data_IF_846539048330
#
_entry.id   IF_846539048330
#
_cell.length_a   1.000
_cell.length_b   1.000
_cell.length_c   1.000
_cell.angle_alpha   90.00
_cell.angle_beta   90.00
_cell.angle_gamma   90.00
#
_symmetry.space_group_name_H-M   'P 1'
#
loop_
_entity.id
_entity.type
_entity.pdbx_description
1 polymer ?
#
# COMPACT_ATOMS: atom_id res chain seq x y z
N UNK A 1 -1.41 -0.50 26.76
CA UNK A 1 -1.44 -0.43 25.19
C UNK A 1 -2.48 -1.40 24.74
N UNK A 2 -2.73 -0.83 22.95
CA UNK A 2 -3.56 -1.38 22.49
C UNK A 2 -3.47 -2.58 21.74
N UNK A 3 -4.51 -3.91 22.27
CA UNK A 3 -3.93 -5.31 20.86
C UNK A 3 -4.18 -4.15 19.27
N UNK A 4 -5.17 -3.76 19.16
CA UNK A 4 -5.63 -3.27 18.04
C UNK A 4 -5.92 -1.32 17.73
N UNK A 5 -5.11 -0.72 16.59
CA UNK A 5 -5.28 0.76 16.65
C UNK A 5 -5.85 1.24 15.24
N UNK A 6 -6.56 2.06 14.92
CA UNK A 6 -6.66 2.92 13.89
C UNK A 6 -6.92 4.25 13.51
N UNK A 7 -5.56 4.73 12.78
CA UNK A 7 -5.15 5.97 12.21
C UNK A 7 -5.40 6.72 10.98
N UNK A 8 -5.93 7.79 11.22
CA UNK A 8 -6.12 8.63 9.75
C UNK A 8 -4.93 9.95 9.76
N UNK A 9 -4.79 9.64 8.20
CA UNK A 9 -3.68 9.83 7.48
C UNK A 9 -4.12 11.01 6.80
N UNK A 10 -3.58 12.16 6.24
CA UNK A 10 -4.09 12.97 5.53
C UNK A 10 -3.29 12.71 4.20
N UNK A 11 -3.99 12.96 2.93
CA UNK A 11 -3.68 12.16 1.71
C UNK A 11 -4.27 13.37 0.83
N UNK A 12 -3.02 14.04 -0.23
CA UNK A 12 -3.51 14.48 -1.15
C UNK A 12 -3.52 13.97 -2.60
N UNK A 13 -4.20 13.97 -3.69
CA UNK A 13 -3.60 13.53 -5.39
C UNK A 13 -3.61 14.63 -6.06
N UNK A 14 -3.81 16.12 -5.24
CA UNK A 14 -3.72 17.62 -5.82
C UNK A 14 -2.06 18.21 -5.39
N UNK A 15 -1.63 18.30 -6.53
CA UNK A 15 -0.33 19.27 -6.64
C UNK A 15 -0.42 20.49 -6.19
N UNK A 16 -1.66 20.93 -5.65
CA UNK A 16 -1.53 22.57 -5.49
C UNK A 16 -0.31 23.85 -5.22
N UNK A 17 0.57 23.15 -4.49
CA UNK A 17 1.77 23.91 -3.72
C UNK A 17 2.71 22.60 -3.25
N UNK A 18 3.73 22.70 -3.21
CA UNK A 18 5.33 21.99 -2.66
C UNK A 18 5.05 22.25 -1.54
N UNK A 19 4.64 23.35 -0.55
CA UNK A 19 4.67 23.30 0.83
C UNK A 19 3.78 22.59 1.69
N UNK A 20 3.15 22.48 0.68
CA UNK A 20 1.61 21.76 1.25
C UNK A 20 1.80 20.11 1.56
N UNK A 21 2.98 19.62 0.60
CA UNK A 21 3.23 17.82 0.74
C UNK A 21 3.61 18.06 1.49
N UNK A 22 4.86 18.46 2.35
CA UNK A 22 5.80 18.41 2.66
C UNK A 22 5.11 18.87 4.74
N UNK A 23 4.28 20.09 4.57
CA UNK A 23 3.30 19.59 5.77
C UNK A 23 2.58 18.55 6.33
N UNK A 24 1.86 18.16 5.15
CA UNK A 24 1.40 16.62 5.13
C UNK A 24 1.47 15.78 6.02
N UNK A 25 3.16 16.07 4.99
CA UNK A 25 3.77 14.29 4.99
C UNK A 25 4.53 14.19 6.35
N UNK A 26 4.71 15.73 6.96
CA UNK A 26 5.84 15.62 8.40
C UNK A 26 4.56 15.78 9.39
N UNK A 27 3.73 16.11 9.11
CA UNK A 27 1.95 15.97 10.03
C UNK A 27 1.94 14.33 10.58
N UNK A 28 1.62 13.99 9.23
CA UNK A 28 1.42 12.49 9.19
C UNK A 28 2.24 11.78 9.85
N UNK A 29 3.66 12.09 10.00
CA UNK A 29 4.85 11.33 10.59
C UNK A 29 4.91 11.26 11.67
N UNK A 30 4.50 12.53 12.38
CA UNK A 30 4.58 13.20 13.76
C UNK A 30 3.14 11.99 14.32
N UNK A 31 1.71 11.98 13.70
CA UNK A 31 1.27 11.03 14.06
C UNK A 31 1.18 9.62 14.31
N UNK A 32 2.09 9.10 13.19
CA UNK A 32 2.40 7.65 13.69
C UNK A 32 3.75 7.19 14.31
N UNK A 33 3.96 8.49 14.76
CA UNK A 33 5.47 7.97 16.04
C UNK A 33 5.12 7.93 16.49
N UNK A 34 3.51 8.79 17.28
CA UNK A 34 2.63 9.12 18.91
C UNK A 34 1.74 7.80 18.76
N UNK A 35 1.32 7.65 17.51
CA UNK A 35 0.80 5.95 17.76
C UNK A 35 1.24 4.79 17.68
N UNK A 36 2.31 4.06 17.09
CA UNK A 36 2.81 2.94 16.76
C UNK A 36 2.87 2.62 17.77
N UNK A 37 3.18 3.17 19.11
CA UNK A 37 4.46 2.43 20.55
C UNK A 37 3.13 1.98 20.92
N UNK A 38 2.31 2.32 20.61
CA UNK A 38 0.83 2.66 21.85
C UNK A 38 0.19 0.98 20.90
N UNK A 39 0.37 0.40 19.85
CA UNK A 39 -0.55 -0.42 19.47
C UNK A 39 0.50 -1.79 19.23
N UNK A 40 0.15 -2.94 20.17
CA UNK A 40 0.66 -4.26 20.01
C UNK A 40 0.61 -5.08 18.96
N UNK A 41 -0.59 -5.19 18.44
CA UNK A 41 -0.89 -6.41 17.43
C UNK A 41 -0.49 -5.51 15.84
N UNK A 42 -2.08 -4.97 15.70
CA UNK A 42 -2.36 -4.71 14.16
C UNK A 42 -2.34 -3.02 14.28
N UNK A 43 -2.04 -2.43 13.82
CA UNK A 43 -2.47 -0.80 13.36
C UNK A 43 -2.92 -0.43 12.03
N UNK A 44 -4.44 -0.47 11.83
CA UNK A 44 -5.01 0.36 10.78
C UNK A 44 -4.11 1.75 10.44
N UNK A 45 -3.90 2.10 8.77
CA UNK A 45 -3.42 3.62 8.44
C UNK A 45 -5.04 3.81 7.39
N UNK A 46 -6.13 4.80 7.63
CA UNK A 46 -6.59 5.34 6.53
C UNK A 46 -6.79 6.17 6.18
N UNK A 47 -6.23 6.51 4.66
CA UNK A 47 -5.93 7.79 4.44
C UNK A 47 -7.24 8.58 4.10
N UNK A 48 -6.95 9.74 4.01
CA UNK A 48 -8.21 10.30 3.79
C UNK A 48 -8.00 11.74 2.93
N UNK A 49 -8.95 12.15 1.91
CA UNK A 49 -8.09 13.43 1.07
C UNK A 49 -8.48 14.92 2.11
N UNK A 50 -7.26 15.57 1.49
CA UNK A 50 -6.73 16.65 2.74
C UNK A 50 -7.38 17.90 1.60
N UNK A 51 -8.14 17.55 0.86
CA UNK A 51 -9.15 18.71 0.11
C UNK A 51 -10.79 18.79 1.00
N UNK A 52 -11.23 17.64 1.32
CA UNK A 52 -12.30 17.26 2.38
C UNK A 52 -12.11 18.18 3.78
N UNK A 53 -11.17 18.25 4.17
CA UNK A 53 -10.37 18.67 5.08
C UNK A 53 -10.62 20.16 5.05
N UNK A 54 -10.25 21.18 4.40
CA UNK A 54 -10.01 22.55 4.21
C UNK A 54 -11.42 23.56 3.65
N UNK A 55 -12.48 22.63 3.15
CA UNK A 55 -13.44 23.34 2.47
C UNK A 55 -14.38 23.48 3.81
N UNK A 56 -14.43 23.29 4.49
CA UNK A 56 -15.62 24.12 5.60
C UNK A 56 -14.77 25.22 6.54
N UNK A 57 -13.77 25.64 6.55
CA UNK A 57 -12.97 26.97 7.02
C UNK A 57 -13.50 28.07 6.56
N UNK A 58 -14.41 28.30 6.83
CA UNK A 58 -15.17 30.12 6.56
C UNK A 58 -14.59 30.29 8.13
N UNK A 59 -13.64 29.58 9.04
CA UNK A 59 -13.05 30.19 10.32
C UNK A 59 -12.16 30.91 9.44
N UNK A 60 -12.09 31.91 9.66
CA UNK A 60 -11.07 33.14 9.94
C UNK A 60 -9.58 32.63 9.25
N UNK A 61 -9.03 33.48 8.16
CA UNK A 61 -7.92 33.55 7.64
C UNK A 61 -6.79 33.99 8.53
N UNK A 62 -7.23 34.40 9.86
CA UNK A 62 -6.43 35.03 10.83
C UNK A 62 -6.19 33.91 11.76
N UNK A 63 -6.23 32.63 12.23
CA UNK A 63 -5.43 31.21 12.37
C UNK A 63 -4.46 31.42 11.57
N UNK A 64 -3.33 31.99 11.87
CA UNK A 64 -2.15 32.20 10.53
C UNK A 64 -1.71 30.74 11.35
N UNK A 65 -0.78 30.42 10.23
CA UNK A 65 0.19 29.39 9.75
C UNK A 65 1.64 29.13 10.69
N UNK A 66 1.68 30.32 11.55
CA UNK A 66 2.51 30.86 12.29
C UNK A 66 3.41 29.56 13.27
N UNK A 67 2.32 28.64 13.67
CA UNK A 67 2.40 27.37 14.67
C UNK A 67 3.75 26.57 13.76
N UNK A 68 3.61 26.16 12.33
CA UNK A 68 4.08 25.00 11.52
C UNK A 68 5.63 26.03 10.69
N UNK A 69 5.06 27.31 10.48
CA UNK A 69 5.70 27.63 9.59
C UNK A 69 7.63 27.79 10.39
N UNK A 70 7.18 28.16 12.23
CA UNK A 70 8.20 28.89 13.01
C UNK A 70 9.02 27.43 13.63
N UNK A 71 8.86 26.15 13.41
CA UNK A 71 9.47 25.25 13.07
C UNK A 71 10.62 24.47 11.88
N UNK A 72 9.90 25.15 10.65
CA UNK A 72 10.52 24.75 9.70
C UNK A 72 11.13 25.71 8.90
N UNK A 73 11.56 26.55 9.30
CA UNK A 73 12.18 27.80 8.21
C UNK A 73 13.52 27.88 7.76
N UNK A 74 14.42 27.71 8.63
CA UNK A 74 15.83 28.17 9.09
C UNK A 74 16.85 27.87 8.50
N UNK A 75 16.51 26.20 7.58
CA UNK A 75 17.66 25.06 7.36
C UNK A 75 17.43 24.82 5.93
N UNK A 76 16.74 25.87 5.06
CA UNK A 76 17.04 25.42 3.89
C UNK A 76 17.35 26.45 2.35
N UNK A 77 19.10 27.14 2.37
CA UNK A 77 19.59 26.95 2.03
C UNK A 77 21.24 26.64 2.00
N UNK A 78 20.85 25.85 1.51
CA UNK A 78 22.63 24.84 0.95
C UNK A 78 22.73 23.47 0.52
N UNK A 79 23.26 23.11 -0.52
CA UNK A 79 23.48 21.65 -0.88
C UNK A 79 22.25 20.68 -1.33
N UNK A 80 21.98 21.35 -2.43
CA UNK A 80 21.59 20.44 -3.79
C UNK A 80 23.32 19.45 -4.08
N UNK A 81 23.10 18.22 -3.77
CA UNK A 81 23.25 17.25 -4.93
C UNK A 81 23.05 16.06 -5.37
N UNK A 82 22.34 16.31 -6.47
CA UNK A 82 21.79 16.01 -7.67
C UNK A 82 21.87 14.49 -7.30
N UNK A 83 20.95 13.71 -7.16
CA UNK A 83 20.82 12.43 -7.71
C UNK A 83 20.57 12.33 -9.40
N UNK A 84 22.00 11.31 -9.54
CA UNK A 84 21.69 11.57 -11.08
C UNK A 84 20.56 10.93 -11.18
N UNK A 85 19.88 11.26 -12.85
CA UNK A 85 18.73 10.91 -13.54
C UNK A 85 18.99 9.34 -14.18
N UNK A 86 18.54 8.86 -13.96
CA UNK A 86 18.44 7.25 -14.61
C UNK A 86 17.84 8.16 -15.92
N UNK A 87 18.82 7.58 -16.69
CA UNK A 87 19.35 7.83 -17.99
C UNK A 87 18.23 6.59 -18.96
N UNK A 88 17.23 7.97 -19.29
CA UNK A 88 16.38 7.26 -20.11
C UNK A 88 17.17 6.93 -21.78
N UNK A 89 17.06 5.20 -21.88
CA UNK A 89 17.87 4.74 -22.60
C UNK A 89 16.46 5.15 -23.61
N UNK A 90 16.15 6.07 -24.67
CA UNK A 90 15.55 6.18 -25.30
C UNK A 90 16.30 5.85 -26.93
N UNK A 91 16.20 4.20 -26.83
CA UNK A 91 16.27 3.98 -28.33
C UNK A 91 14.73 4.05 -28.96
N UNK A 92 14.77 5.30 -29.85
CA UNK A 92 13.74 5.08 -31.03
C UNK A 92 13.95 4.27 -31.76
N UNK A 93 13.73 3.15 -32.33
CA UNK A 93 13.48 3.01 -33.68
C UNK A 93 12.91 1.91 -34.06
N UNK A 94 11.29 2.01 -34.35
CA UNK A 94 10.47 1.18 -35.11
C UNK A 94 9.22 1.98 -35.28
N UNK A 95 8.64 2.07 -36.10
CA UNK A 95 7.15 2.12 -36.65
C UNK A 95 6.82 0.43 -36.29
N UNK A 96 5.27 0.88 -36.79
CA UNK A 96 4.09 -0.34 -37.07
C UNK A 96 3.75 -1.20 -35.97
N UNK A 97 2.94 -1.33 -35.19
CA UNK A 97 1.92 -2.58 -34.28
C UNK A 97 2.42 -3.54 -33.41
N UNK A 98 3.96 -3.26 -32.80
CA UNK A 98 4.44 -4.21 -31.91
C UNK A 98 3.48 -4.59 -30.42
N UNK A 99 2.61 -5.29 -30.72
CA UNK A 99 1.81 -5.67 -29.21
C UNK A 99 2.90 -6.52 -28.04
N UNK A 100 3.92 -6.30 -28.30
CA UNK A 100 4.73 -5.78 -27.50
C UNK A 100 4.88 -4.66 -26.40
N UNK A 101 4.34 -3.95 -26.76
CA UNK A 101 4.03 -2.51 -26.40
C UNK A 101 3.22 -2.80 -25.02
N UNK A 102 4.26 -1.67 -24.28
CA UNK A 102 3.92 -2.00 -22.74
C UNK A 102 1.97 -1.42 -22.56
N UNK A 103 1.41 -2.51 -21.56
CA UNK A 103 0.30 -2.17 -20.77
C UNK A 103 -0.59 -1.08 -21.40
N UNK A 104 -1.34 -0.91 -22.33
CA UNK A 104 -1.97 0.11 -23.08
C UNK A 104 -2.77 1.41 -21.50
N UNK A 105 -3.43 0.09 -20.91
CA UNK A 105 -4.68 1.28 -19.99
C UNK A 105 -3.20 1.44 -18.80
N UNK A 106 -2.93 0.48 -18.38
CA UNK A 106 -1.62 0.96 -17.25
C UNK A 106 -0.72 1.85 -17.75
N UNK A 107 -0.42 2.17 -18.91
CA UNK A 107 0.64 3.57 -18.92
C UNK A 107 -0.21 4.38 -19.22
N UNK A 108 -1.49 4.57 -19.09
CA UNK A 108 -2.38 5.88 -19.04
C UNK A 108 -1.82 6.46 -17.61
N UNK A 109 -2.11 5.21 -16.81
CA UNK A 109 -2.14 5.87 -15.50
C UNK A 109 -0.65 5.33 -14.54
N UNK A 110 0.16 5.24 -15.84
CA UNK A 110 1.47 4.71 -15.01
C UNK A 110 1.93 5.44 -13.88
N UNK A 111 2.40 6.99 -13.72
CA UNK A 111 2.62 8.15 -13.19
C UNK A 111 2.35 7.83 -11.66
N UNK A 112 0.88 8.03 -11.98
CA UNK A 112 -0.46 7.75 -11.00
C UNK A 112 -0.04 6.77 -10.00
N UNK A 113 0.12 5.82 -10.59
CA UNK A 113 0.61 4.30 -9.92
C UNK A 113 1.47 4.50 -9.24
N UNK A 114 3.28 4.47 -10.21
CA UNK A 114 4.17 4.52 -9.30
C UNK A 114 4.09 5.65 -7.99
N UNK A 115 3.62 7.00 -8.37
CA UNK A 115 3.15 7.42 -7.30
C UNK A 115 2.35 7.02 -5.44
N UNK A 116 1.43 6.55 -6.07
CA UNK A 116 1.21 5.82 -5.13
C UNK A 116 1.84 4.61 -4.69
N UNK A 117 2.49 4.04 -5.41
CA UNK A 117 3.65 2.95 -4.89
C UNK A 117 4.76 3.79 -4.08
N UNK A 118 5.35 4.51 -4.22
CA UNK A 118 6.09 5.35 -3.66
C UNK A 118 5.93 6.00 -2.00
N UNK A 119 4.48 6.37 -1.98
CA UNK A 119 3.71 6.90 -0.67
C UNK A 119 3.57 5.30 -0.28
N UNK A 120 3.10 4.30 -0.43
CA UNK A 120 3.11 3.59 0.51
C UNK A 120 4.18 2.88 0.87
N UNK A 121 4.71 2.36 -0.14
CA UNK A 121 6.38 2.31 0.78
C UNK A 121 7.26 3.27 1.33
N UNK A 122 6.92 4.15 1.17
CA UNK A 122 7.18 5.22 2.29
C UNK A 122 6.99 5.47 3.99
N UNK A 123 5.37 4.93 3.77
CA UNK A 123 4.86 4.97 5.31
C UNK A 123 5.37 3.24 5.58
N UNK A 124 5.20 2.16 5.00
CA UNK A 124 5.94 0.99 5.39
C UNK A 124 7.24 1.70 5.86
N UNK A 125 7.88 2.13 5.30
CA UNK A 125 9.63 2.16 5.57
C UNK A 125 9.73 2.68 7.05
N UNK A 126 8.64 4.07 7.33
CA UNK A 126 8.73 4.05 8.72
C UNK A 126 8.41 3.54 9.96
N UNK A 127 7.27 2.96 9.37
CA UNK A 127 6.52 2.26 10.46
C UNK A 127 7.25 1.18 10.75
N UNK A 128 7.85 0.38 9.90
CA UNK A 128 8.91 -1.07 10.19
C UNK A 128 10.01 -0.46 10.44
N UNK A 129 10.64 0.49 10.28
CA UNK A 129 12.02 0.88 10.93
C UNK A 129 11.57 1.09 12.33
N UNK A 130 10.60 1.93 13.13
CA UNK A 130 10.35 2.03 14.57
C UNK A 130 9.76 0.90 15.18
N UNK A 131 8.75 0.23 14.56
CA UNK A 131 8.14 -1.18 14.84
C UNK A 131 8.27 -2.36 14.05
N UNK A 132 9.04 -3.41 13.65
CA UNK A 132 9.36 -3.97 12.49
C UNK A 132 8.34 -5.56 12.75
N UNK A 133 7.71 -5.54 13.98
CA UNK A 133 7.09 -6.56 14.38
C UNK A 133 5.19 -6.03 13.88
N UNK A 134 5.17 -4.92 14.60
CA UNK A 134 3.38 -4.60 13.78
C UNK A 134 3.21 -4.75 12.33
N UNK A 135 1.81 -4.95 13.02
CA UNK A 135 1.06 -5.57 11.82
C UNK A 135 0.59 -3.84 10.96
N UNK A 136 0.63 -3.81 10.04
CA UNK A 136 -0.19 -2.58 9.60
C UNK A 136 -0.62 -3.06 7.98
N UNK A 137 -1.38 -2.08 8.17
CA UNK A 137 -2.51 -2.25 6.96
C UNK A 137 -2.54 -0.79 6.52
N UNK A 138 -2.08 -0.64 5.37
CA UNK A 138 -2.57 0.72 4.76
C UNK A 138 -3.64 0.64 3.69
N UNK A 139 -4.94 1.67 4.15
CA UNK A 139 -6.29 1.59 3.42
C UNK A 139 -5.91 2.32 2.37
N UNK A 140 -5.90 2.30 1.42
CA UNK A 140 -6.27 3.79 -0.13
C UNK A 140 -7.43 4.20 0.13
N UNK A 141 -6.86 6.10 0.00
CA UNK A 141 -8.38 6.83 0.27
C UNK A 141 -9.66 6.40 -0.57
N UNK A 142 -9.34 5.69 -1.61
CA UNK A 142 -10.34 5.33 -2.92
C UNK A 142 -10.95 4.86 -2.25
N UNK A 143 -10.77 3.78 -1.83
CA UNK A 143 -11.22 2.26 -0.92
C UNK A 143 -11.67 2.67 -0.07
N UNK A 144 -11.13 3.68 1.07
CA UNK A 144 -11.96 4.02 2.63
C UNK A 144 -13.12 5.20 2.16
N UNK A 145 -13.21 5.66 1.24
CA UNK A 145 -14.83 6.66 1.02
C UNK A 145 -16.35 5.70 0.57
N UNK A 146 -16.13 4.63 -0.39
CA UNK A 146 -16.88 3.74 -0.77
C UNK A 146 -17.31 2.93 0.13
N UNK A 147 -17.04 3.25 1.58
CA UNK A 147 -17.31 2.10 2.71
C UNK A 147 -17.87 3.13 3.58
N UNK A 148 -18.32 4.36 2.97
CA UNK A 148 -19.31 5.13 3.98
C UNK A 148 -20.30 6.00 2.73
N UNK A 149 -20.48 5.12 1.47
CA UNK A 149 -21.69 5.84 0.71
C UNK A 149 -22.93 5.30 0.62
N UNK A 150 -23.15 3.70 0.99
CA UNK A 150 -24.39 2.62 0.73
C UNK A 150 -25.36 3.38 1.59
N UNK A 151 -26.23 4.29 1.40
CA UNK A 151 -27.01 4.56 1.74
C UNK A 151 -28.21 5.36 0.74
N UNK A 152 -28.54 4.91 -0.07
CA UNK A 152 -29.87 4.99 -0.51
C UNK A 152 -30.01 4.43 -1.81
N UNK A 153 -30.42 3.31 -2.13
CA UNK A 153 -31.73 3.20 -3.32
C UNK A 153 -31.96 1.73 -3.19
N UNK A 154 -33.55 1.43 -3.60
CA UNK A 154 -34.02 0.37 -3.22
C UNK A 154 -34.13 -0.28 -4.79
N UNK A 155 -33.37 -1.91 -4.46
CA UNK A 155 -34.16 -3.13 -5.07
C UNK A 155 -33.69 -4.37 -5.27
N UNK A 156 -34.07 -5.33 -4.60
CA UNK A 156 -33.61 -6.18 -3.81
C UNK A 156 -32.82 -7.59 -4.87
N UNK A 157 -31.48 -7.52 -4.11
CA UNK A 157 -30.70 -8.52 -4.55
C UNK A 157 -29.59 -8.39 -2.94
N UNK A 158 -29.63 -9.62 -2.39
CA UNK A 158 -28.62 -9.47 -1.10
C UNK A 158 -27.16 -9.23 -1.45
N UNK A 159 -26.60 -8.27 -1.22
CA UNK A 159 -25.40 -8.17 -1.12
C UNK A 159 -24.71 -7.25 0.23
N UNK A 160 -24.53 -8.31 1.46
CA UNK A 160 -23.86 -7.62 2.57
C UNK A 160 -23.08 -6.67 2.19
N UNK A 161 -23.38 -5.77 2.37
CA UNK A 161 -22.59 -4.32 3.28
C UNK A 161 -21.35 -4.46 3.83
N UNK A 162 -20.25 -5.22 3.90
CA UNK A 162 -18.73 -4.94 4.37
C UNK A 162 -18.69 -3.96 4.75
N UNK A 163 -19.45 -2.99 5.24
CA UNK A 163 -18.51 -1.81 6.89
C UNK A 163 -17.45 -2.18 7.12
N UNK A 164 -16.16 -1.74 6.74
CA UNK A 164 -15.25 -2.22 8.27
C UNK A 164 -15.37 -1.64 9.49
N UNK A 165 -16.25 -1.46 9.73
CA UNK A 165 -17.15 -1.31 11.22
C UNK A 165 -17.50 -2.40 12.08
N UNK A 166 -18.45 -3.77 11.48
CA UNK A 166 -18.52 -4.32 11.98
C UNK A 166 -17.84 -5.91 12.33
N UNK A 167 -16.93 -5.92 11.79
CA UNK A 167 -15.66 -7.35 11.55
C UNK A 167 -14.17 -6.67 12.28
N UNK A 168 -13.81 -5.29 11.95
CA UNK A 168 -12.65 -4.83 12.25
C UNK A 168 -12.71 -4.38 13.86
N UNK A 169 -12.52 -5.37 14.87
CA UNK A 169 -12.42 -5.18 16.25
C UNK A 169 -11.40 -4.21 16.82
N UNK A 170 -11.81 -2.72 16.69
CA UNK A 170 -10.32 -1.75 16.36
C UNK A 170 -10.57 -0.96 17.99
N UNK A 171 -9.55 -1.77 18.78
CA UNK A 171 -9.64 -1.56 19.94
C UNK A 171 -9.35 0.91 20.32
N UNK A 172 -8.77 0.95 19.30
CA UNK A 172 -8.42 2.62 20.05
C UNK A 172 -8.73 3.54 18.38
N UNK A 173 -9.42 4.70 18.36
CA UNK A 173 -8.87 5.37 17.16
C UNK A 173 -7.83 6.60 17.65
N UNK A 174 -7.29 6.68 17.33
CA UNK A 174 -6.08 7.65 17.29
C UNK A 174 -6.52 9.00 16.59
N UNK A 175 -7.01 10.34 17.35
CA UNK A 175 -7.84 11.75 16.61
C UNK A 175 -6.48 12.56 17.51
N UNK A 176 -6.70 14.03 16.36
CA UNK A 176 -5.86 14.98 16.67
C UNK A 176 -7.13 16.00 16.28
N UNK A 177 -6.78 16.99 16.45
CA UNK A 177 -7.68 18.13 16.01
C UNK A 177 -8.31 18.75 14.42
N UNK A 178 -8.02 17.42 13.57
CA UNK A 178 -8.54 17.56 12.47
C UNK A 178 -9.96 16.42 12.08
N UNK A 179 -9.59 15.54 13.05
CA UNK A 179 -10.06 14.47 13.07
C UNK A 179 -11.86 14.78 13.77
N UNK A 180 -11.82 16.12 14.01
CA UNK A 180 -13.33 16.30 15.08
C UNK A 180 -14.54 16.20 14.23
N UNK A 181 -14.90 16.54 12.74
CA UNK A 181 -15.98 16.28 11.89
C UNK A 181 -16.33 14.30 11.68
N UNK A 182 -15.03 13.73 11.76
CA UNK A 182 -15.14 12.05 12.08
C UNK A 182 -16.05 11.92 13.30
N UNK A 183 -15.17 12.31 14.20
CA UNK A 183 -15.65 11.70 15.82
C UNK A 183 -16.87 12.28 16.05
N UNK A 184 -17.57 13.06 15.50
CA UNK A 184 -18.89 13.71 15.74
C UNK A 184 -19.56 12.59 14.94
N UNK A 185 -19.52 12.16 13.76
CA UNK A 185 -20.31 11.09 13.22
C UNK A 185 -19.73 9.66 14.26
N UNK A 186 -19.10 9.50 14.68
CA UNK A 186 -18.64 8.22 15.56
C UNK A 186 -19.00 8.13 16.96
N UNK A 187 -19.36 9.80 17.72
CA UNK A 187 -20.07 9.13 19.20
C UNK A 187 -21.18 8.59 19.28
N UNK A 188 -21.83 7.96 18.26
CA UNK A 188 -23.09 6.94 18.19
C UNK A 188 -22.53 5.47 18.63
N UNK A 189 -21.08 5.39 18.66
CA UNK A 189 -20.94 4.05 18.68
C UNK A 189 -19.59 3.65 19.74
N UNK A 190 -20.02 4.08 20.56
CA UNK A 190 -18.88 3.66 21.96
C UNK A 190 -17.20 3.52 22.30
N UNK A 191 -16.83 4.25 20.96
CA UNK A 191 -15.28 4.13 20.60
C UNK A 191 -14.61 4.86 21.71
N UNK A 192 -13.23 4.03 22.55
CA UNK A 192 -12.10 4.70 22.54
C UNK A 192 -11.41 5.44 22.30
N UNK A 193 -11.18 6.75 22.06
CA UNK A 193 -10.67 7.99 21.83
C UNK A 193 -8.97 8.23 22.46
N UNK A 194 -7.98 8.46 22.05
CA UNK A 194 -7.26 8.79 21.97
C UNK A 194 -6.16 10.10 21.51
N UNK A 195 -6.53 11.44 21.86
CA UNK A 195 -5.82 12.11 21.72
C UNK A 195 -4.41 12.28 21.17
N UNK A 196 -4.00 12.21 20.14
CA UNK A 196 -2.30 12.40 19.91
C UNK A 196 -2.06 13.91 19.44
N UNK A 197 -1.25 14.14 20.75
CA UNK A 197 -0.55 15.48 20.96
C UNK A 197 0.52 15.31 19.63
N UNK A 198 0.30 16.35 18.57
CA UNK A 198 1.37 16.51 17.85
C UNK A 198 3.03 16.78 18.13
N UNK A 199 3.58 15.35 18.25
CA UNK A 199 5.10 15.25 18.98
C UNK A 199 5.66 15.93 17.94
N UNK A 200 6.93 16.68 18.27
CA UNK A 200 8.16 17.12 17.19
C UNK A 200 8.56 15.95 16.47
N UNK A 201 8.47 15.61 15.30
CA UNK A 201 9.13 14.27 14.61
C UNK A 201 10.47 14.84 14.28
N UNK A 202 11.66 13.72 14.60
CA UNK A 202 13.07 14.38 13.90
C UNK A 202 13.02 14.19 12.45
N UNK A 203 12.44 15.07 11.98
CA UNK A 203 12.60 15.49 10.14
C UNK A 203 13.93 15.30 9.47
N UNK A 204 14.78 15.78 10.75
CA UNK A 204 15.72 14.99 9.84
C UNK A 204 16.64 13.86 9.43
N UNK A 205 15.66 13.14 9.80
CA UNK A 205 15.86 11.53 9.53
C UNK A 205 15.02 11.64 8.48
N UNK A 206 13.94 12.44 8.11
CA UNK A 206 13.56 11.78 7.05
C UNK A 206 13.09 13.38 5.77
N UNK A 207 14.54 13.75 5.19
CA UNK A 207 14.31 15.07 5.00
C UNK A 207 14.23 15.27 3.40
N UNK A 208 13.61 14.44 2.86
CA UNK A 208 12.82 14.71 1.60
C UNK A 208 11.35 13.76 1.66
N UNK A 209 10.67 14.93 0.92
CA UNK A 209 9.25 14.26 0.53
C UNK A 209 9.28 13.89 -0.50
N UNK A 210 8.78 12.57 -0.03
CA UNK A 210 8.66 11.50 -1.69
C UNK A 210 7.62 11.65 -2.56
N UNK A 211 6.83 13.19 -2.37
CA UNK A 211 5.79 13.41 -3.42
C UNK A 211 7.52 14.08 -4.41
N UNK A 212 7.66 13.40 -5.80
CA UNK A 212 8.37 14.15 -6.68
C UNK A 212 7.89 14.90 -7.23
N UNK A 213 8.88 16.52 -6.94
CA UNK A 213 8.58 17.66 -7.44
C UNK A 213 8.33 17.51 -8.75
N UNK A 214 8.83 16.84 -9.93
CA UNK A 214 9.25 16.64 -11.30
C UNK A 214 8.10 16.29 -12.23
N UNK A 215 6.90 15.96 -11.54
CA UNK A 215 5.67 15.34 -12.73
C UNK A 215 4.43 16.47 -12.54
N UNK A 216 4.60 16.72 -14.20
CA UNK A 216 3.23 17.60 -14.23
C UNK A 216 1.66 16.89 -14.22
N UNK A 217 1.07 16.63 -13.63
CA UNK A 217 -0.02 16.23 -13.57
C UNK A 217 -0.76 16.50 -14.66
N UNK A 218 -1.63 15.81 -15.09
CA UNK A 218 -2.75 15.89 -16.62
C UNK A 218 -4.31 16.33 -15.29
N UNK A 219 -4.92 16.36 -16.27
CA UNK A 219 -6.05 17.38 -15.58
C UNK A 219 -7.08 16.36 -15.45
N UNK A 220 -6.74 14.74 -15.67
CA UNK A 220 -7.37 13.70 -15.59
C UNK A 220 -6.89 13.19 -13.79
N UNK A 221 -6.17 13.54 -13.31
CA UNK A 221 -5.67 13.13 -11.65
C UNK A 221 -5.98 13.93 -10.77
N UNK A 222 -7.67 14.87 -11.07
CA UNK A 222 -8.58 15.65 -10.46
C UNK A 222 -9.56 14.52 -9.61
N UNK A 223 -9.59 13.28 -10.39
CA UNK A 223 -10.70 12.64 -9.71
C UNK A 223 -10.14 11.49 -9.08
N UNK A 224 -10.96 11.18 -8.21
CA UNK A 224 -11.02 10.28 -7.30
C UNK A 224 -10.18 8.81 -7.56
N UNK A 225 -9.42 7.51 -7.15
CA UNK A 225 -9.08 6.54 -7.84
C UNK A 225 -10.03 5.48 -7.96
N UNK A 226 -9.98 4.97 -9.68
CA UNK A 226 -11.10 4.39 -9.82
C UNK A 226 -10.63 2.76 -10.22
N UNK A 227 -11.37 1.46 -9.63
CA UNK A 227 -10.14 0.57 -9.86
C UNK A 227 -10.34 0.46 -11.65
N UNK A 228 -9.00 0.11 -12.44
CA UNK A 228 -9.20 -0.45 -14.09
C UNK A 228 -9.89 -1.61 -14.23
N UNK A 229 -9.56 -2.65 -13.23
CA UNK A 229 -9.57 -3.87 -13.99
C UNK A 229 -10.50 -4.55 -13.16
N UNK A 230 -11.68 -5.83 -13.60
CA UNK A 230 -12.68 -6.39 -13.26
C UNK A 230 -12.02 -7.65 -12.60
N UNK A 231 -11.17 -7.97 -13.29
CA UNK A 231 -10.40 -9.30 -12.82
C UNK A 231 -8.90 -9.25 -13.09
N UNK A 232 -7.93 -9.27 -11.26
CA UNK A 232 -6.70 -9.00 -11.61
C UNK A 232 -5.99 -10.41 -10.84
N UNK A 233 -5.11 -10.74 -11.18
CA UNK A 233 -4.05 -12.11 -11.18
C UNK A 233 -3.02 -11.47 -10.22
N UNK A 234 -2.49 -12.16 -9.15
CA UNK A 234 -1.05 -11.98 -8.72
C UNK A 234 -0.31 -13.22 -8.26
N UNK A 235 0.65 -13.89 -7.99
CA UNK A 235 1.19 -15.04 -7.69
C UNK A 235 2.60 -14.68 -6.62
N UNK A 236 2.54 -15.21 -5.47
CA UNK A 236 3.64 -15.05 -4.74
C UNK A 236 3.34 -16.25 -3.08
N UNK A 237 4.91 -16.45 -2.29
CA UNK A 237 5.12 -17.19 -1.67
C UNK A 237 4.10 -16.71 -0.21
N UNK A 238 4.56 -15.72 -0.23
CA UNK A 238 3.68 -14.73 1.26
C UNK A 238 4.23 -15.01 2.26
N UNK A 239 5.43 -15.68 2.43
CA UNK A 239 5.59 -16.02 3.81
C UNK A 239 5.86 -14.82 4.43
N UNK A 240 5.38 -14.64 5.94
CA UNK A 240 6.07 -13.22 6.78
C UNK A 240 5.54 -11.93 5.96
N UNK A 241 4.59 -11.98 5.88
CA UNK A 241 4.05 -10.96 4.57
C UNK A 241 4.35 -9.21 4.91
N UNK A 242 5.90 -8.97 4.24
CA UNK A 242 6.73 -7.76 4.83
C UNK A 242 6.24 -6.50 3.76
N UNK A 243 6.68 -5.48 3.84
CA UNK A 243 6.59 -4.44 3.36
C UNK A 243 6.33 -4.58 1.49
N UNK A 244 7.35 -5.32 0.91
CA UNK A 244 7.18 -5.65 -0.36
C UNK A 244 6.00 -6.10 -1.04
N UNK A 245 5.76 -7.12 0.24
CA UNK A 245 4.53 -8.35 -0.15
C UNK A 245 3.33 -7.33 -0.53
N UNK A 246 2.98 -6.14 0.90
CA UNK A 246 2.08 -5.37 1.21
C UNK A 246 2.04 -4.61 0.42
N UNK A 247 2.46 -3.47 -0.30
CA UNK A 247 2.87 -3.30 -1.60
C UNK A 247 1.98 -3.79 -2.96
N UNK A 248 2.71 -4.85 -3.13
CA UNK A 248 2.26 -5.99 -4.40
C UNK A 248 0.72 -6.13 -4.00
N UNK A 249 0.10 -6.47 -2.81
CA UNK A 249 -1.07 -6.49 -2.54
C UNK A 249 -2.13 -5.74 -2.49
N UNK A 250 -1.67 -4.81 -2.19
CA UNK A 250 -2.15 -3.55 -2.06
C UNK A 250 -2.66 -2.37 -3.45
N UNK A 251 -1.47 -2.59 -4.02
CA UNK A 251 -1.78 -1.89 -5.65
C UNK A 251 -2.45 -2.78 -6.16
N UNK A 252 -2.56 -4.54 -6.46
CA UNK A 252 -3.11 -5.38 -7.12
C UNK A 252 -4.88 -4.70 -6.38
N UNK A 253 -4.95 -4.78 -4.96
CA UNK A 253 -6.38 -4.69 -4.95
C UNK A 253 -6.95 -2.61 -5.15
N UNK A 254 -5.90 -2.39 -5.39
CA UNK A 254 -6.38 -0.88 -6.11
C UNK A 254 -6.60 -0.70 -7.54
N UNK A 255 -6.16 -1.63 -8.05
CA UNK A 255 -6.64 -2.28 -9.33
C UNK A 255 -8.03 -2.93 -9.68
N UNK A 256 -8.07 -3.43 -8.46
CA UNK A 256 -9.34 -4.81 -9.00
C UNK A 256 -10.28 -4.05 -8.26
N UNK A 257 -11.77 -4.46 -9.46
CA UNK A 257 -13.09 -4.02 -8.77
C UNK A 257 -14.04 -5.01 -8.59
N UNK A 258 -13.62 -5.67 -8.84
CA UNK A 258 -14.96 -7.06 -8.94
C UNK A 258 -14.47 -8.60 -8.41
N UNK A 259 -12.56 -9.10 -8.99
CA UNK A 259 -12.46 -10.40 -8.79
C UNK A 259 -11.29 -10.31 -8.49
N UNK A 260 -10.10 -10.86 -7.48
CA UNK A 260 -9.07 -11.32 -7.89
C UNK A 260 -8.84 -13.09 -7.16
N UNK A 261 -7.83 -13.47 -8.19
CA UNK A 261 -6.73 -14.48 -8.04
C UNK A 261 -5.46 -14.31 -7.29
N UNK A 262 -5.60 -14.91 -6.37
CA UNK A 262 -3.79 -15.02 -6.07
C UNK A 262 -3.68 -16.37 -5.39
N UNK A 263 -2.49 -16.15 -6.41
CA UNK A 263 -1.78 -17.82 -6.28
C UNK A 263 -0.77 -17.40 -4.55
N UNK A 264 -0.87 -18.58 -4.42
CA UNK A 264 -0.04 -18.86 -2.96
C UNK A 264 0.80 -20.22 -3.26
N UNK A 265 2.27 -20.23 -3.36
CA UNK A 265 3.09 -21.16 -3.67
C UNK A 265 2.71 -22.29 -2.30
N UNK A 266 2.78 -23.64 -2.76
CA UNK A 266 3.14 -24.70 -2.18
C UNK A 266 3.75 -25.13 -1.27
N UNK A 267 3.99 -25.57 0.25
CA UNK A 267 5.11 -25.50 0.56
C UNK A 267 5.90 -26.85 0.44
N UNK A 268 5.40 -28.12 -0.05
CA UNK A 268 6.36 -28.26 -1.11
C UNK A 268 7.18 -28.44 -2.38
N UNK A 269 7.26 -27.53 -3.21
CA UNK A 269 7.96 -27.09 -4.05
C UNK A 269 8.64 -25.57 -3.50
N UNK A 270 8.77 -25.35 -2.18
CA UNK A 270 9.60 -24.07 -1.64
C UNK A 270 10.33 -25.11 -0.78
N UNK A 271 11.31 -26.15 -1.04
CA UNK A 271 12.39 -27.08 0.00
C UNK A 271 13.62 -26.62 -0.09
N UNK A 272 13.73 -26.00 -1.43
CA UNK A 272 15.43 -25.58 -2.29
C UNK A 272 14.93 -23.97 -1.14
N UNK A 273 14.34 -23.57 -0.58
CA UNK A 273 14.38 -22.12 0.04
C UNK A 273 15.26 -21.99 0.92
N UNK A 274 16.15 -21.37 1.30
CA UNK A 274 17.20 -20.93 2.45
C UNK A 274 16.06 -20.53 4.07
N UNK A 275 16.64 -21.83 4.71
CA UNK A 275 15.35 -21.54 5.70
C UNK A 275 13.77 -22.40 5.65
N UNK A 276 13.73 -22.94 4.30
CA UNK A 276 12.24 -23.48 4.16
C UNK A 276 11.38 -24.36 5.21
N UNK A 277 12.19 -24.96 6.44
CA UNK A 277 11.94 -25.71 7.55
C UNK A 277 11.13 -24.32 8.04
N UNK A 278 11.52 -23.17 8.33
CA UNK A 278 10.76 -22.19 8.91
C UNK A 278 9.39 -21.61 8.17
N UNK A 279 9.46 -21.83 6.93
CA UNK A 279 7.97 -21.19 5.70
C UNK A 279 6.67 -21.82 7.11
N UNK A 280 6.15 -20.83 6.79
CA UNK A 280 4.57 -21.44 7.25
C UNK A 280 4.25 -22.20 6.06
N UNK A 281 2.73 -22.89 7.08
CA UNK A 281 2.51 -23.75 5.93
C UNK A 281 1.04 -23.22 5.27
N UNK A 282 0.52 -23.34 3.98
CA UNK A 282 -0.58 -23.41 2.98
C UNK A 282 -1.35 -22.62 3.34
N UNK A 283 -1.90 -23.13 4.02
CA UNK A 283 -3.52 -22.68 4.96
C UNK A 283 -3.17 -21.50 5.25
N UNK A 284 -2.23 -21.31 6.40
CA UNK A 284 -2.10 -19.74 7.05
C UNK A 284 -0.87 -18.84 6.21
N UNK A 285 -0.52 -18.85 5.11
CA UNK A 285 0.05 -17.90 4.47
C UNK A 285 -1.44 -17.71 3.76
N UNK A 286 -2.43 -18.44 3.34
CA UNK A 286 -2.97 -18.03 2.61
C UNK A 286 -4.54 -17.25 3.44
N UNK A 287 -4.47 -17.59 5.04
CA UNK A 287 -5.59 -16.97 5.33
C UNK A 287 -5.15 -15.68 5.68
N UNK A 288 -3.36 -15.31 6.17
CA UNK A 288 -3.07 -14.07 5.99
C UNK A 288 -3.24 -13.11 5.06
N UNK A 289 -2.92 -14.07 4.28
CA UNK A 289 -2.67 -13.01 3.00
C UNK A 289 -4.39 -12.71 2.55
N UNK A 290 -5.30 -13.57 2.65
CA UNK A 290 -6.97 -13.39 2.38
C UNK A 290 -6.86 -12.21 3.33
N UNK A 291 -7.39 -12.28 4.42
CA UNK A 291 -7.33 -11.36 5.47
C UNK A 291 -6.50 -9.83 5.11
N UNK A 292 -5.52 -9.64 4.77
CA UNK A 292 -4.53 -8.38 4.57
C UNK A 292 -5.19 -7.96 3.50
N UNK A 293 -5.72 -8.46 1.94
CA UNK A 293 -6.83 -8.17 0.72
C UNK A 293 -8.11 -7.89 1.49
N UNK A 294 -8.91 -8.20 2.17
CA UNK A 294 -10.43 -8.07 2.53
C UNK A 294 -10.17 -6.69 3.27
N UNK A 295 -9.05 -6.78 4.18
CA UNK A 295 -8.96 -5.08 5.24
C UNK A 295 -8.47 -4.10 4.02
N UNK A 296 -7.80 -4.21 2.83
CA UNK A 296 -7.62 -3.08 1.90
C UNK A 296 -8.67 -2.95 1.11
N UNK A 297 -9.35 -3.89 0.40
CA UNK A 297 -10.59 -3.69 -0.40
C UNK A 297 -11.83 -5.33 -0.08
N UNK A 298 -12.46 -4.56 0.19
CA UNK A 298 -13.63 -5.96 1.12
C UNK A 298 -14.65 -6.03 -0.07
N UNK A 299 -14.67 -5.07 -1.08
CA UNK A 299 -15.04 -5.73 -2.18
C UNK A 299 -15.35 -6.29 -3.21
N UNK A 300 -14.02 -6.79 -2.91
CA UNK A 300 -13.18 -7.73 -3.89
C UNK A 300 -13.71 -9.05 -3.91
N UNK A 301 -14.08 -10.21 -4.82
CA UNK A 301 -14.34 -11.63 -4.52
C UNK A 301 -12.98 -11.96 -4.50
N UNK A 302 -11.79 -13.37 -3.50
CA UNK A 302 -10.84 -13.57 -3.25
C UNK A 302 -11.26 -14.76 -3.56
N UNK A 303 -10.40 -15.77 -4.62
CA UNK A 303 -10.00 -17.13 -4.80
C UNK A 303 -8.69 -17.20 -4.94
N UNK A 304 -8.27 -17.81 -3.56
CA UNK A 304 -6.92 -18.00 -3.08
C UNK A 304 -6.55 -19.44 -4.36
N UNK A 305 -5.61 -19.26 -5.19
CA UNK A 305 -5.47 -20.60 -5.83
C UNK A 305 -4.02 -21.59 -5.01
N UNK A 306 -3.76 -22.80 -4.74
CA UNK A 306 -2.57 -23.63 -4.34
C UNK A 306 -1.85 -23.11 -5.77
N UNK A 307 -0.85 -22.49 -5.77
CA UNK A 307 0.58 -22.86 -6.86
C UNK A 307 0.90 -24.03 -6.58
N UNK A 308 1.03 -25.44 -7.14
CA UNK A 308 1.80 -26.51 -7.18
C UNK A 308 2.47 -26.29 -8.59
N UNK A 309 2.33 -25.60 -9.69
CA UNK A 309 2.68 -25.37 -11.11
C UNK A 309 2.81 -23.45 -10.91
N UNK A 310 3.30 -23.08 -11.82
CA UNK A 310 3.87 -22.20 -11.77
C UNK A 310 2.48 -20.92 -12.09
N UNK A 311 1.78 -21.52 -13.20
CA UNK A 311 0.96 -20.62 -13.72
C UNK A 311 -0.82 -21.05 -13.83
N UNK A 312 -1.13 -21.57 -12.77
CA UNK A 312 -2.69 -22.27 -12.53
C UNK A 312 -3.44 -21.72 -13.08
N UNK A 313 -4.82 -20.91 -12.94
CA UNK A 313 -5.78 -20.84 -13.83
C UNK A 313 -5.52 -19.31 -14.92
N UNK A 314 -4.32 -18.61 -14.81
CA UNK A 314 -3.88 -17.73 -15.86
C UNK A 314 -3.88 -17.88 -17.50
N UNK A 315 -3.58 -19.25 -17.94
CA UNK A 315 -3.39 -19.63 -19.12
C UNK A 315 -5.38 -19.85 -19.49
N UNK A 316 -6.06 -19.97 -18.78
CA UNK A 316 -7.55 -21.35 -19.35
C UNK A 316 -8.56 -19.46 -18.87
N UNK A 317 -8.63 -18.63 -17.74
CA UNK A 317 -9.47 -18.20 -17.17
C UNK A 317 -9.74 -16.52 -18.16
N UNK A 318 -10.86 -16.57 -18.23
CA UNK A 318 -11.19 -15.24 -20.03
C UNK A 318 -11.59 -14.49 -18.73
N UNK A 319 -12.01 -14.63 -16.95
CA UNK A 319 -12.17 -12.95 -16.14
C UNK A 319 -10.90 -12.24 -16.21
N UNK A 320 -10.06 -12.85 -16.11
CA UNK A 320 -8.53 -11.89 -15.70
C UNK A 320 -8.46 -11.35 -17.39
N UNK A 321 -8.26 -9.68 -16.65
CA UNK A 321 -7.72 -8.31 -17.24
C UNK A 321 -6.43 -7.99 -17.08
N UNK A 322 -5.90 -8.53 -16.02
CA UNK A 322 -4.37 -7.59 -15.60
C UNK A 322 -3.55 -8.49 -14.50
N UNK A 323 -2.29 -8.84 -14.59
CA UNK A 323 -1.38 -9.35 -13.41
C UNK A 323 -0.65 -8.29 -13.24
N UNK A 324 -0.28 -8.50 -11.78
CA UNK A 324 0.39 -8.14 -10.93
C UNK A 324 1.69 -8.36 -10.07
N UNK A 325 2.34 -7.99 -10.60
CA UNK A 325 3.96 -8.54 -10.71
C UNK A 325 5.09 -8.01 -10.01
N UNK A 326 6.34 -8.66 -9.46
CA UNK A 326 7.58 -8.06 -9.15
C UNK A 326 8.54 -8.42 -10.46
N UNK A 327 9.58 -7.41 -10.46
CA UNK A 327 10.73 -7.43 -11.12
C UNK A 327 11.07 -9.04 -11.49
N UNK A 328 11.07 -9.90 -10.16
CA UNK A 328 11.43 -11.32 -10.22
C UNK A 328 10.53 -11.90 -10.93
N UNK A 329 9.02 -12.02 -11.47
CA UNK A 329 8.38 -12.39 -11.86
C UNK A 329 7.56 -12.24 -13.60
N UNK A 330 8.92 -10.78 -13.59
CA UNK A 330 8.53 -10.57 -15.71
C UNK A 330 8.22 -11.30 -16.44
N UNK A 331 9.72 -12.57 -16.30
CA UNK A 331 9.36 -13.44 -17.61
C UNK A 331 8.05 -14.58 -17.42
N UNK A 332 7.90 -14.79 -16.13
CA UNK A 332 6.69 -15.50 -15.87
C UNK A 332 5.57 -15.04 -16.72
N UNK A 333 5.02 -13.45 -16.21
CA UNK A 333 4.02 -12.84 -17.02
C UNK A 333 3.94 -12.52 -18.50
N UNK A 334 5.25 -12.60 -19.26
CA UNK A 334 5.51 -12.87 -20.37
C UNK A 334 4.99 -13.86 -21.18
N UNK A 335 5.59 -15.25 -20.26
CA UNK A 335 5.60 -16.53 -21.11
C UNK A 335 3.84 -16.99 -20.57
N UNK A 336 3.27 -16.55 -19.76
CA UNK A 336 1.90 -16.67 -19.18
C UNK A 336 0.80 -15.52 -20.92
N UNK A 337 1.38 -14.88 -20.89
CA UNK A 337 0.73 -14.03 -21.95
C UNK A 337 1.02 -14.34 -23.40
N UNK A 338 2.02 -14.76 -23.55
CA UNK A 338 2.67 -15.67 -24.82
C UNK A 338 1.48 -16.83 -25.21
N UNK A 339 1.22 -17.62 -23.83
CA UNK A 339 0.06 -19.04 -23.91
C UNK A 339 -0.94 -18.47 -24.27
N UNK A 340 -1.66 -17.07 -23.30
CA UNK A 340 -2.86 -16.82 -23.94
C UNK A 340 -3.09 -16.16 -25.33
N UNK A 341 -1.71 -15.65 -25.97
CA UNK A 341 -1.87 -15.51 -27.72
C UNK A 341 -2.59 -16.70 -27.91
N UNK A 342 -1.44 -17.89 -28.27
CA UNK A 342 -1.66 -19.21 -28.29
C UNK A 342 -3.25 -19.61 -28.21
N UNK A 343 -3.61 -19.99 -27.49
CA UNK A 343 -4.91 -20.51 -26.71
C UNK A 343 -6.36 -19.49 -27.15
N UNK A 344 -5.71 -18.37 -27.99
CA UNK A 344 -7.07 -17.23 -28.20
C UNK A 344 -7.81 -16.21 -27.04
N UNK A 345 -6.75 -16.44 -25.97
CA UNK A 345 -7.36 -15.76 -24.97
C UNK A 345 -6.55 -14.28 -24.90
N UNK A 346 -7.35 -13.20 -24.74
CA UNK A 346 -6.76 -11.65 -24.42
C UNK A 346 -5.54 -12.24 -23.33
N UNK A 347 -4.66 -11.00 -24.03
CA UNK A 347 -3.06 -11.16 -23.21
C UNK A 347 -3.54 -10.16 -21.72
N UNK A 348 -3.11 -10.42 -20.69
CA UNK A 348 -3.01 -9.81 -19.72
C UNK A 348 -2.38 -8.50 -19.78
N UNK A 349 -3.01 -6.95 -19.44
CA UNK A 349 -2.04 -5.86 -18.92
C UNK A 349 -1.31 -6.34 -17.66
N UNK A 350 0.07 -5.90 -17.69
CA UNK A 350 0.68 -6.34 -16.63
C UNK A 350 1.17 -5.24 -16.10
N UNK A 351 1.06 -4.63 -14.50
CA UNK A 351 1.34 -4.03 -13.78
C UNK A 351 2.63 -4.76 -12.96
N UNK A 352 4.10 -4.08 -13.49
CA UNK A 352 5.23 -4.03 -12.21
C UNK A 352 5.47 -3.46 -11.44
N UNK A 353 5.21 -4.08 -10.08
CA UNK A 353 5.71 -3.23 -8.82
C UNK A 353 7.29 -2.99 -8.97
N UNK A 354 7.45 -1.37 -8.93
CA UNK A 354 9.37 -1.11 -9.23
C UNK A 354 9.72 -2.05 -7.73
N UNK A 355 9.32 -1.86 -6.73
CA UNK A 355 9.53 -1.54 -5.31
C UNK A 355 10.07 -3.45 -5.20
N UNK A 356 11.24 -3.78 -5.47
CA UNK A 356 12.30 -4.79 -4.23
C UNK A 356 13.65 -3.96 -4.89
N UNK A 357 14.21 -2.96 -4.04
CA UNK A 357 15.87 -3.00 -3.69
C UNK A 357 16.08 -2.36 -2.90
N UNK A 358 15.83 -1.49 -1.58
CA UNK A 358 16.38 -1.12 -1.08
C UNK A 358 17.99 -1.67 -0.10
N UNK A 359 18.85 -1.74 -1.09
CA UNK A 359 20.21 -1.86 -0.67
C UNK A 359 21.06 -0.28 -2.17
N UNK A 360 21.44 0.96 -1.29
CA UNK A 360 22.32 1.49 -1.64
C UNK A 360 22.00 2.71 -0.90
N UNK A 361 22.13 2.86 0.29
CA UNK A 361 22.97 4.49 0.89
C UNK A 361 22.69 4.05 2.23
N UNK A 362 23.71 3.19 2.97
CA UNK A 362 24.24 2.96 4.41
C UNK A 362 23.34 2.72 5.15
N UNK A 363 22.64 1.48 5.23
CA UNK A 363 22.96 0.64 6.75
C UNK A 363 21.46 -0.11 7.17
N UNK A 364 20.14 0.56 6.18
CA UNK A 364 19.54 -0.08 6.61
C UNK A 364 18.90 -1.88 5.57
N UNK A 365 18.80 -2.58 6.65
CA UNK A 365 18.65 -3.88 6.56
C UNK A 365 17.26 -4.21 5.34
N UNK A 366 17.73 -5.11 4.00
CA UNK A 366 16.45 -5.91 3.32
C UNK A 366 15.27 -6.53 4.24
N UNK A 367 14.05 -5.72 4.68
CA UNK A 367 12.77 -6.75 5.08
C UNK A 367 12.44 -7.34 4.20
N UNK A 368 13.27 -8.77 4.34
CA UNK A 368 12.72 -9.96 3.16
C UNK A 368 11.53 -11.09 3.68
N UNK A 369 11.08 -11.78 3.58
CA UNK A 369 10.87 -13.26 3.99
C UNK A 369 11.99 -14.04 4.49
N UNK A 370 12.72 -13.87 3.96
CA UNK A 370 14.42 -14.57 3.81
C UNK A 370 15.19 -13.90 5.22
N UNK A 371 15.13 -12.78 5.32
CA UNK A 371 15.57 -12.07 6.13
C UNK A 371 14.60 -12.24 7.97
N UNK A 372 13.63 -12.24 7.26
CA UNK A 372 12.72 -12.48 8.56
C UNK A 372 13.07 -14.09 9.20
N UNK A 373 13.17 -14.97 8.34
CA UNK A 373 13.41 -16.22 8.75
C UNK A 373 14.90 -16.60 9.02
N UNK A 374 15.79 -15.53 8.88
CA UNK A 374 17.18 -15.22 9.68
C UNK A 374 17.16 -15.52 10.89
N UNK A 375 16.01 -14.02 10.93
CA UNK A 375 15.80 -13.55 12.24
C UNK A 375 14.89 -14.61 13.41
N UNK A 376 14.64 -15.45 13.09
CA UNK A 376 13.84 -16.54 13.60
C UNK A 376 14.51 -17.58 14.08
N UNK A 377 15.16 -17.76 12.86
CA UNK A 377 16.16 -19.60 13.42
C UNK A 377 17.13 -18.91 14.27
N UNK A 378 17.77 -17.28 14.01
CA UNK A 378 18.54 -17.24 15.29
C UNK A 378 17.92 -17.21 16.82
N UNK A 379 17.00 -16.64 16.89
CA UNK A 379 15.94 -16.65 17.47
C UNK A 379 15.97 -18.10 18.64
N UNK A 380 15.61 -19.05 17.59
CA UNK A 380 15.29 -20.78 17.87
C UNK A 380 16.77 -21.38 18.56
N UNK A 381 17.73 -20.70 18.11
CA UNK A 381 19.55 -21.11 18.60
C UNK A 381 19.54 -20.55 19.66
N UNK A 382 19.21 -19.23 19.84
CA UNK A 382 19.41 -19.00 21.41
C UNK A 382 18.70 -19.39 22.71
N UNK A 383 17.36 -20.09 22.73
CA UNK A 383 16.61 -20.66 23.37
C UNK A 383 17.56 -21.97 23.55
N UNK A 384 17.44 -22.80 22.34
CA UNK A 384 18.15 -24.33 22.74
C UNK A 384 19.90 -24.25 23.74
N UNK A 385 20.39 -23.03 23.31
CA UNK A 385 21.01 -23.12 24.33
C UNK A 385 20.97 -22.24 25.47
N UNK A 386 19.92 -22.14 25.97
CA UNK A 386 19.82 -21.75 27.37
C UNK A 386 18.94 -22.85 28.16
N UNK A 387 18.51 -23.66 27.65
CA UNK A 387 18.34 -25.15 28.26
C UNK A 387 19.62 -26.21 28.22
#
# INVERSE_FOLDING_TARGET
MYKTGLIRLLFTESMSKKDAHSIVHYHNFAKLFSCQLQVQDKLYVQFVSHSSFWKNDTINNNRSLESYDSVIGQHYNNTLNRVESIEQTSNSNNSTDDPQSPSTLINQHYQRLKRLESIYDSYYKVLYKFNPKLNVTLIPPSLATNQSSSSSSSSSSSLTSINPKDEIGIDVLFIDQQDQPYIKQQQQQQQQFIKVDSINYPIDNYKYSIYDDTVQMESSDRESWKPIFKGVVLGGTFDRIHPGHKILLTMAALLCSEYMEVGITDNSILKSKKYSELIAPFETRTQITKQFLQNVNPNVEYNMLKLIEPYANTCTSTRLQNIVISPETLKTALYINQVRRETNLKPLEIYSISYFDGVEQGGDVKLSSTYLRHLDFIKLQQQETKE
#
